data_IF_646759465562
#
_entry.id   IF_646759465562
#
_cell.length_a   1.000
_cell.length_b   1.000
_cell.length_c   1.000
_cell.angle_alpha   90.00
_cell.angle_beta   90.00
_cell.angle_gamma   90.00
#
_symmetry.space_group_name_H-M   'P 1'
#
loop_
_entity.id
_entity.type
_entity.pdbx_description
1 polymer ?
#
# COMPACT_ATOMS: atom_id res chain seq x y z
N UNK A 1 23.31 21.16 33.73
CA UNK A 1 23.82 19.85 33.09
C UNK A 1 22.72 19.15 32.41
N UNK A 2 22.41 18.12 34.56
CA UNK A 2 21.35 17.15 34.06
C UNK A 2 20.10 17.45 33.55
N UNK A 3 19.61 18.46 34.13
CA UNK A 3 17.74 18.97 33.47
C UNK A 3 18.09 19.15 31.70
N UNK A 4 19.22 19.37 31.09
CA UNK A 4 19.45 19.31 29.59
C UNK A 4 19.04 18.04 29.34
N UNK A 5 19.98 17.01 29.48
CA UNK A 5 20.11 14.85 29.81
C UNK A 5 19.12 14.98 29.67
N UNK A 6 17.86 15.09 30.75
CA UNK A 6 16.98 14.31 31.22
C UNK A 6 15.99 14.84 29.94
N UNK A 7 15.62 16.73 29.40
CA UNK A 7 14.76 17.06 28.66
C UNK A 7 15.19 16.24 27.36
N UNK A 8 16.36 15.85 27.11
CA UNK A 8 16.68 15.17 25.69
C UNK A 8 16.30 13.90 25.87
N UNK A 9 16.65 13.23 26.64
CA UNK A 9 15.86 11.72 26.43
C UNK A 9 14.38 11.37 26.44
N UNK A 10 13.74 12.56 27.66
CA UNK A 10 12.35 12.41 26.99
C UNK A 10 11.91 12.65 25.48
N UNK A 11 12.98 13.89 24.58
CA UNK A 11 12.52 13.84 23.51
C UNK A 11 12.99 13.01 22.35
N UNK A 12 13.74 12.33 23.16
CA UNK A 12 14.04 10.90 21.83
C UNK A 12 13.20 10.02 21.95
N UNK A 13 12.55 9.93 23.15
CA UNK A 13 11.55 8.78 23.52
C UNK A 13 10.19 9.35 22.98
N UNK A 14 9.95 10.46 23.06
CA UNK A 14 8.42 10.91 22.24
C UNK A 14 8.85 10.95 20.64
N UNK A 15 9.98 11.35 20.01
CA UNK A 15 10.26 10.92 18.72
C UNK A 15 10.36 9.44 18.63
N UNK A 16 10.66 8.90 19.15
CA UNK A 16 10.93 6.86 18.70
C UNK A 16 9.26 6.53 18.66
N UNK A 17 8.60 6.98 19.81
CA UNK A 17 6.55 6.62 19.62
C UNK A 17 5.86 7.29 18.64
N UNK A 18 6.65 8.89 18.19
CA UNK A 18 5.81 9.36 17.19
C UNK A 18 6.23 8.64 15.61
N UNK A 19 7.41 8.02 15.73
CA UNK A 19 7.54 7.47 14.46
C UNK A 19 6.91 5.99 14.16
N UNK A 20 6.72 5.18 15.75
CA UNK A 20 6.06 4.15 15.39
C UNK A 20 4.90 4.54 15.13
N UNK A 21 4.38 5.23 15.75
CA UNK A 21 2.77 5.66 15.54
C UNK A 21 2.69 5.80 13.72
N UNK A 22 3.78 6.60 13.18
CA UNK A 22 3.55 6.61 11.53
C UNK A 22 4.18 5.04 11.08
N UNK A 23 4.82 4.22 11.15
CA UNK A 23 4.68 2.85 11.07
C UNK A 23 3.63 2.11 10.52
N UNK A 24 2.94 2.43 12.44
CA UNK A 24 1.69 1.33 12.65
C UNK A 24 0.63 2.04 11.87
N UNK A 25 0.88 3.22 11.43
CA UNK A 25 -0.55 3.50 9.99
C UNK A 25 0.03 3.53 8.67
N UNK A 26 1.63 2.81 8.62
CA UNK A 26 1.30 2.19 7.05
C UNK A 26 0.83 1.01 7.27
N UNK A 27 1.14 -0.33 8.47
CA UNK A 27 0.71 -1.30 8.81
C UNK A 27 -0.55 -1.50 8.47
N UNK A 28 -1.33 -0.45 9.24
CA UNK A 28 -2.75 -0.44 8.95
C UNK A 28 -3.06 -0.08 7.72
N UNK A 29 -2.61 0.59 6.79
CA UNK A 29 -2.88 1.01 5.75
C UNK A 29 -3.02 -0.28 4.11
N UNK A 30 -1.34 -1.38 4.39
CA UNK A 30 -1.33 -2.07 4.04
C UNK A 30 -2.54 -3.14 4.51
N UNK A 31 -2.80 -3.37 5.64
CA UNK A 31 -3.56 -4.66 6.10
C UNK A 31 -4.69 -4.24 5.59
N UNK A 32 -5.42 -2.73 5.62
CA UNK A 32 -7.26 -2.56 5.07
C UNK A 32 -6.78 -2.99 3.85
N UNK A 33 -5.92 -2.31 2.76
CA UNK A 33 -6.32 -2.69 1.39
C UNK A 33 -5.89 -4.90 1.17
N UNK A 34 -4.79 -5.10 2.04
CA UNK A 34 -5.16 -6.57 1.77
C UNK A 34 -6.16 -7.23 2.27
N UNK A 35 -6.88 -6.92 3.39
CA UNK A 35 -8.03 -7.68 3.83
C UNK A 35 -9.03 -7.22 2.72
N UNK A 36 -9.20 -6.39 2.27
CA UNK A 36 -10.34 -5.65 0.96
C UNK A 36 -9.71 -6.79 -0.54
N UNK A 37 -8.56 -6.88 -0.72
CA UNK A 37 -8.42 -7.99 -1.87
C UNK A 37 -9.03 -9.03 -1.34
N UNK A 38 -8.13 -9.68 -0.03
CA UNK A 38 -8.44 -11.00 0.17
C UNK A 38 -9.77 -11.40 0.22
N UNK A 39 -10.85 -10.47 0.77
CA UNK A 39 -12.18 -10.72 1.02
C UNK A 39 -12.67 -10.82 -0.83
N UNK A 40 -12.43 -9.62 -1.71
CA UNK A 40 -12.53 -9.44 -2.91
C UNK A 40 -12.68 -10.95 -3.37
N UNK A 41 -11.25 -11.86 -2.93
CA UNK A 41 -10.71 -12.95 -3.88
C UNK A 41 -11.89 -14.00 -3.36
N UNK A 42 -12.32 -14.08 -1.32
CA UNK A 42 -13.10 -14.71 -1.13
C UNK A 42 -14.30 -15.10 -1.91
N UNK A 43 -15.27 -13.99 -2.00
CA UNK A 43 -16.51 -13.57 -2.63
C UNK A 43 -16.81 -14.30 -3.85
N UNK A 44 -15.42 -13.85 -4.86
CA UNK A 44 -15.57 -14.85 -6.42
C UNK A 44 -14.86 -15.86 -6.72
N UNK A 45 -14.40 -16.24 -5.19
CA UNK A 45 -14.15 -17.68 -5.42
C UNK A 45 -15.15 -18.66 -4.95
N UNK A 46 -16.17 -18.20 -3.97
CA UNK A 46 -17.64 -19.00 -4.15
C UNK A 46 -19.46 -18.55 -4.85
N UNK A 47 -19.07 -17.47 -5.74
CA UNK A 47 -20.48 -16.96 -6.19
C UNK A 47 -19.66 -16.67 -7.70
N UNK A 48 -20.50 -17.25 -8.33
CA UNK A 48 -20.38 -16.82 -9.59
C UNK A 48 -21.29 -15.15 -9.85
N UNK A 49 -20.47 -14.34 -10.22
CA UNK A 49 -20.77 -12.79 -9.46
C UNK A 49 -20.40 -12.32 -10.79
N UNK A 50 -21.93 -11.26 -10.96
CA UNK A 50 -21.51 -10.57 -12.53
C UNK A 50 -20.99 -9.56 -12.27
N UNK A 51 -20.43 -9.02 -13.34
CA UNK A 51 -19.15 -7.97 -13.28
C UNK A 51 -19.84 -6.69 -12.73
N UNK A 52 -21.06 -6.26 -12.92
CA UNK A 52 -21.59 -5.12 -12.13
C UNK A 52 -21.64 -5.15 -10.24
N UNK A 53 -21.17 -6.46 -10.11
CA UNK A 53 -20.34 -6.51 -9.02
C UNK A 53 -19.64 -5.37 -8.44
N UNK A 54 -18.49 -5.75 -9.39
CA UNK A 54 -17.24 -4.60 -9.42
C UNK A 54 -17.45 -2.99 -8.84
N UNK A 55 -18.89 -2.46 -10.10
CA UNK A 55 -18.81 -1.66 -9.78
C UNK A 55 -19.77 -0.43 -8.26
N UNK A 56 -20.04 -2.05 -7.49
CA UNK A 56 -20.09 -1.96 -6.10
C UNK A 56 -19.27 -1.81 -5.28
N UNK A 57 -19.03 -3.41 -5.30
CA UNK A 57 -17.72 -3.88 -4.61
C UNK A 57 -16.45 -2.66 -4.46
N UNK A 58 -16.22 -2.31 -5.31
CA UNK A 58 -14.44 -1.04 -4.93
C UNK A 58 -15.31 0.06 -4.58
N UNK A 59 -16.00 0.85 -5.24
CA UNK A 59 -16.31 2.41 -4.45
C UNK A 59 -16.70 1.85 -2.86
N UNK A 60 -17.31 0.79 -2.16
CA UNK A 60 -18.06 0.86 -1.36
C UNK A 60 -16.28 0.00 -0.17
N UNK A 61 -15.57 -0.53 -1.14
CA UNK A 61 -14.56 -0.97 -0.44
C UNK A 61 -13.26 0.46 0.33
N UNK A 62 -13.52 1.16 -1.24
CA UNK A 62 -12.52 2.40 -1.17
C UNK A 62 -13.09 3.68 -0.30
N UNK A 63 -14.54 3.28 0.17
CA UNK A 63 -15.01 4.28 1.13
C UNK A 63 -14.90 3.84 2.84
N UNK A 64 -15.19 2.57 3.02
CA UNK A 64 -14.77 2.06 4.31
C UNK A 64 -13.27 2.10 4.59
N UNK A 65 -12.48 1.73 3.63
CA UNK A 65 -11.01 1.45 3.44
C UNK A 65 -10.33 3.19 3.74
N UNK A 66 -10.74 4.05 3.57
CA UNK A 66 -10.27 5.43 3.52
C UNK A 66 -10.92 5.96 4.70
N UNK A 67 -12.07 5.67 4.72
CA UNK A 67 -12.75 5.84 6.00
C UNK A 67 -12.23 5.46 7.58
N UNK A 68 -11.59 3.99 7.77
CA UNK A 68 -10.91 3.47 8.45
C UNK A 68 -9.65 4.22 8.72
N UNK A 69 -8.76 3.91 7.53
CA UNK A 69 -7.36 4.31 7.51
C UNK A 69 -7.23 6.37 7.68
N UNK A 70 -8.40 6.83 6.65
CA UNK A 70 -8.32 8.57 7.31
C UNK A 70 -8.66 8.65 8.83
N UNK A 71 -9.79 8.15 9.43
CA UNK A 71 -9.53 8.53 10.53
C UNK A 71 -8.18 7.81 11.71
N UNK A 72 -7.42 7.01 11.45
CA UNK A 72 -5.91 6.96 12.41
C UNK A 72 -5.23 7.99 11.92
N UNK A 73 -4.88 8.51 10.16
CA UNK A 73 -4.56 9.41 9.70
C UNK A 73 -5.07 11.16 10.48
N UNK A 74 -6.37 11.56 10.56
CA UNK A 74 -5.97 12.40 11.38
C UNK A 74 -6.03 12.68 12.54
N UNK A 75 -5.38 10.95 13.21
CA UNK A 75 -5.00 11.38 14.84
C UNK A 75 -3.64 11.19 14.80
N UNK A 76 -3.02 11.23 14.08
CA UNK A 76 -1.46 11.37 13.58
C UNK A 76 -1.00 12.03 13.50
N UNK A 77 -2.00 13.30 12.04
CA UNK A 77 -1.66 14.35 11.92
C UNK A 77 -1.55 15.46 13.39
N UNK A 78 -2.70 15.23 14.17
CA UNK A 78 -3.00 15.56 15.61
C UNK A 78 -1.50 15.43 16.00
N UNK A 79 -0.77 14.49 16.53
CA UNK A 79 0.01 14.18 17.45
C UNK A 79 1.36 15.13 16.62
N UNK A 80 1.14 14.58 15.32
CA UNK A 80 2.87 15.81 14.42
C UNK A 80 2.98 17.21 14.71
N UNK A 81 1.91 17.57 14.46
CA UNK A 81 1.57 19.06 14.57
C UNK A 81 1.91 19.52 16.30
N UNK A 82 1.69 18.76 17.23
CA UNK A 82 1.64 19.02 18.47
C UNK A 82 3.52 19.04 19.15
N UNK A 83 4.28 18.29 18.08
CA UNK A 83 5.57 18.18 18.32
C UNK A 83 6.15 18.85 17.26
N UNK A 84 5.91 19.84 16.78
CA UNK A 84 6.50 20.08 15.70
C UNK A 84 6.95 19.99 14.37
N UNK A 85 7.03 18.07 14.35
CA UNK A 85 6.81 17.50 13.01
C UNK A 85 5.59 17.82 12.59
N UNK A 86 5.21 18.51 12.00
CA UNK A 86 4.17 18.78 10.97
C UNK A 86 4.26 16.93 9.79
N UNK A 87 3.76 16.65 9.64
CA UNK A 87 4.57 15.26 9.09
C UNK A 87 3.58 15.45 7.88
N UNK A 88 4.71 15.72 7.04
CA UNK A 88 4.79 16.58 5.82
C UNK A 88 4.31 16.06 4.67
N UNK A 89 2.47 15.86 4.45
CA UNK A 89 1.91 15.65 3.27
C UNK A 89 1.46 17.10 3.47
N UNK A 90 2.43 17.67 2.26
CA UNK A 90 2.22 18.54 1.81
C UNK A 90 1.02 18.20 0.76
N UNK A 91 0.05 18.60 0.48
CA UNK A 91 -1.18 18.67 -0.32
C UNK A 91 -0.64 18.48 -1.40
N UNK A 92 -0.18 18.85 -2.38
CA UNK A 92 0.82 18.12 -3.68
C UNK A 92 1.55 16.39 -3.43
N UNK A 93 1.41 16.11 -2.49
CA UNK A 93 2.56 14.76 -2.23
C UNK A 93 1.14 13.87 -2.34
N UNK A 94 -0.27 14.17 -1.17
CA UNK A 94 -1.13 13.86 -1.75
C UNK A 94 -2.20 13.56 -3.02
N UNK A 95 -2.42 14.53 -3.62
CA UNK A 95 -2.16 14.88 -5.14
C UNK A 95 -1.72 13.61 -6.20
N UNK A 96 -0.59 14.14 -5.53
CA UNK A 96 0.68 12.60 -6.93
C UNK A 96 0.51 11.11 -6.42
N UNK A 97 0.04 11.07 -4.88
CA UNK A 97 -0.34 9.66 -4.68
C UNK A 97 -1.62 9.24 -5.90
N UNK A 98 -2.45 10.12 -5.53
CA UNK A 98 -3.99 9.56 -6.19
C UNK A 98 -3.43 9.66 -7.86
N UNK A 99 -2.74 10.81 -7.93
CA UNK A 99 -2.17 10.41 -9.94
C UNK A 99 -1.40 9.25 -9.65
N UNK A 100 -1.26 8.99 -9.20
CA UNK A 100 -0.15 7.19 -9.37
C UNK A 100 -1.12 6.30 -9.23
N UNK A 101 -2.00 6.01 -8.20
CA UNK A 101 -3.33 5.03 -8.39
C UNK A 101 -3.70 5.28 -9.96
N UNK A 102 -4.63 6.24 -10.06
CA UNK A 102 -5.12 6.73 -11.35
C UNK A 102 -4.46 6.27 -12.55
N UNK A 103 -3.40 7.10 -13.01
CA UNK A 103 -2.68 6.25 -14.04
C UNK A 103 -2.28 4.93 -14.06
N UNK A 104 -1.79 4.41 -12.61
CA UNK A 104 -1.97 2.71 -12.54
C UNK A 104 -3.27 1.99 -13.04
N UNK A 105 -4.58 2.31 -12.46
CA UNK A 105 -5.79 2.02 -13.11
C UNK A 105 -5.82 1.59 -14.54
N UNK A 106 -5.49 3.41 -15.07
CA UNK A 106 -5.23 2.70 -16.91
C UNK A 106 -4.16 2.03 -17.72
N UNK A 107 -3.48 2.08 -16.51
CA UNK A 107 -2.12 1.24 -17.36
C UNK A 107 -2.48 -0.47 -17.26
N UNK A 108 -2.80 -0.59 -16.35
CA UNK A 108 -3.05 -2.09 -15.95
C UNK A 108 -4.15 -2.37 -15.86
N UNK A 109 -5.68 -1.97 -16.07
CA UNK A 109 -6.65 -2.34 -16.61
C UNK A 109 -7.15 -2.17 -18.06
N UNK A 110 -6.84 -0.65 -18.43
CA UNK A 110 -7.26 -0.20 -19.85
C UNK A 110 -5.54 -0.87 -21.13
N UNK A 111 -4.63 -0.60 -20.27
CA UNK A 111 -3.94 -0.49 -21.72
C UNK A 111 -2.98 -1.74 -21.90
N UNK A 112 -2.50 -2.63 -20.54
CA UNK A 112 -1.70 -3.40 -20.85
C UNK A 112 -2.47 -5.02 -21.28
N UNK A 113 -4.06 -5.18 -21.09
CA UNK A 113 -4.19 -6.24 -20.88
C UNK A 113 -4.17 -6.28 -22.60
N UNK A 114 -4.75 -5.10 -23.03
CA UNK A 114 -5.00 -4.81 -24.71
C UNK A 114 -4.29 -5.20 -25.53
N UNK A 115 -2.62 -4.88 -24.96
CA UNK A 115 -1.57 -4.92 -25.55
C UNK A 115 -1.34 -6.76 -25.62
N UNK A 116 -2.26 -7.85 -25.02
CA UNK A 116 -1.66 -8.97 -25.09
C UNK A 116 -0.82 -9.64 -24.69
N UNK A 117 -0.01 -9.46 -23.54
CA UNK A 117 1.62 -9.84 -23.19
C UNK A 117 1.44 -11.13 -22.67
N UNK A 118 0.44 -11.98 -22.36
CA UNK A 118 0.35 -13.37 -21.96
C UNK A 118 -0.21 -13.68 -22.79
N UNK A 119 0.24 -15.30 -22.90
CA UNK A 119 -0.13 -16.55 -23.82
C UNK A 119 -1.64 -16.62 -24.13
N UNK A 120 -2.34 -15.95 -23.14
CA UNK A 120 -4.26 -16.04 -23.18
C UNK A 120 -4.52 -14.65 -22.16
N UNK A 121 -5.65 -14.50 -22.65
CA UNK A 121 -6.17 -13.66 -21.66
C UNK A 121 -6.47 -13.00 -20.68
N UNK A 122 -6.42 -14.44 -19.67
CA UNK A 122 -6.38 -14.58 -18.09
C UNK A 122 -4.87 -14.07 -17.95
N UNK A 123 -3.63 -14.74 -18.46
CA UNK A 123 -2.76 -14.30 -18.33
C UNK A 123 -2.07 -12.86 -18.53
N UNK A 124 -2.98 -12.45 -20.17
CA UNK A 124 -2.79 -10.95 -19.82
C UNK A 124 -3.48 -9.78 -18.97
N UNK A 125 -4.44 -10.41 -18.18
CA UNK A 125 -5.73 -9.50 -17.13
C UNK A 125 -4.10 -9.59 -16.41
N UNK A 126 -3.92 -10.99 -15.86
CA UNK A 126 -3.02 -11.30 -14.50
C UNK A 126 -1.65 -9.80 -14.59
N UNK A 127 -1.30 -9.89 -15.87
CA UNK A 127 0.17 -8.97 -16.05
C UNK A 127 -0.11 -8.06 -15.84
N UNK A 128 -1.55 -7.40 -16.42
CA UNK A 128 -1.89 -5.82 -16.06
C UNK A 128 -1.97 -5.74 -14.75
N UNK A 129 -2.68 -6.60 -13.79
CA UNK A 129 -2.96 -6.67 -12.59
C UNK A 129 -2.02 -6.27 -11.64
N UNK A 130 -0.67 -6.96 -11.89
CA UNK A 130 0.07 -6.85 -11.31
C UNK A 130 1.29 -5.69 -11.52
N UNK A 131 0.99 -5.16 -12.87
CA UNK A 131 1.76 -3.76 -13.29
C UNK A 131 1.06 -3.19 -12.83
N UNK A 132 -0.40 -2.77 -12.46
CA UNK A 132 -1.05 -1.27 -11.83
C UNK A 132 -0.19 -1.70 -10.29
N UNK A 133 -0.41 -2.98 -9.49
CA UNK A 133 0.14 -2.47 -8.42
C UNK A 133 1.43 -2.33 -8.30
N UNK A 134 1.96 -2.73 -9.15
CA UNK A 134 3.41 -2.68 -8.90
C UNK A 134 3.81 -1.08 -9.42
N UNK A 135 3.39 -0.37 -9.85
CA UNK A 135 3.59 1.05 -10.97
C UNK A 135 3.07 1.70 -9.29
N UNK A 136 1.74 1.44 -9.16
CA UNK A 136 1.29 2.51 -8.14
C UNK A 136 1.92 2.58 -7.20
N UNK A 137 2.47 1.42 -6.55
CA UNK A 137 3.00 1.29 -5.12
C UNK A 137 4.13 1.65 -5.58
N UNK A 138 5.17 1.76 -6.40
CA UNK A 138 6.32 2.27 -6.50
C UNK A 138 6.35 3.58 -6.45
N UNK A 139 5.60 4.35 -7.59
CA UNK A 139 5.27 5.83 -7.58
C UNK A 139 5.16 6.43 -6.42
N UNK A 140 3.79 5.76 -5.17
CA UNK A 140 3.48 5.96 -4.03
C UNK A 140 5.09 5.84 -2.94
N UNK A 141 5.74 5.18 -3.13
CA UNK A 141 7.46 5.57 -2.46
C UNK A 141 8.06 6.13 -3.05
N UNK A 142 8.27 6.32 -3.91
CA UNK A 142 8.35 7.76 -4.42
C UNK A 142 8.70 9.32 -4.12
N UNK A 143 7.42 9.25 -3.83
CA UNK A 143 6.53 10.61 -3.26
C UNK A 143 7.02 10.36 -1.68
N UNK A 144 6.59 9.29 -0.93
CA UNK A 144 6.99 9.53 0.24
C UNK A 144 8.59 9.48 0.55
N UNK A 145 9.31 9.09 -0.54
CA UNK A 145 11.12 9.23 -0.92
C UNK A 145 11.30 10.57 -0.28
N UNK A 146 10.37 11.68 -1.44
CA UNK A 146 10.71 13.12 -2.03
C UNK A 146 10.41 13.95 -0.26
N UNK A 147 9.09 13.16 0.18
CA UNK A 147 8.21 14.30 0.81
C UNK A 147 8.01 14.00 2.55
N UNK A 148 8.59 12.95 2.19
CA UNK A 148 8.44 12.97 4.05
C UNK A 148 9.78 11.54 4.80
N UNK A 149 10.29 11.28 3.29
CA UNK A 149 11.43 10.22 4.25
C UNK A 149 11.17 8.54 3.51
N UNK A 150 11.89 7.84 3.25
CA UNK A 150 12.58 6.81 2.80
C UNK A 150 11.61 5.60 3.92
N UNK A 151 10.41 5.52 3.09
CA UNK A 151 9.70 4.26 3.96
C UNK A 151 9.93 2.48 2.90
N UNK A 152 11.20 2.11 3.37
CA UNK A 152 11.83 1.07 2.83
C UNK A 152 10.68 -0.17 3.51
N UNK A 153 9.95 -0.07 3.99
CA UNK A 153 9.10 -1.37 4.51
C UNK A 153 7.80 -1.19 3.45
N UNK A 154 7.93 -0.83 2.57
CA UNK A 154 6.80 -0.14 1.66
C UNK A 154 7.47 -1.40 0.01
N UNK A 155 8.77 -1.48 0.03
CA UNK A 155 9.26 -2.03 -1.20
C UNK A 155 9.08 -3.72 -1.46
N UNK A 156 8.55 -4.39 -0.82
CA UNK A 156 8.39 -5.76 -0.79
C UNK A 156 6.63 -5.52 -1.58
N UNK A 157 5.83 -4.62 -1.40
CA UNK A 157 4.54 -4.24 -2.11
C UNK A 157 4.62 -3.93 -3.22
N UNK A 158 5.50 -3.75 -3.92
CA UNK A 158 5.78 -3.31 -5.32
C UNK A 158 6.73 -4.10 -6.01
N UNK A 159 7.94 -4.38 -5.22
CA UNK A 159 8.72 -5.42 -6.36
C UNK A 159 8.45 -6.53 -6.06
N UNK A 160 8.35 -7.34 -5.43
CA UNK A 160 7.49 -8.63 -5.25
C UNK A 160 6.19 -9.32 -6.37
N UNK A 161 4.98 -7.96 -6.81
CA UNK A 161 4.56 -8.02 -7.81
C UNK A 161 5.26 -7.23 -9.03
N UNK A 162 6.22 -7.32 -9.08
CA UNK A 162 6.88 -6.54 -10.37
C UNK A 162 8.02 -7.71 -10.99
N UNK A 163 7.89 -8.27 -9.82
CA UNK A 163 8.94 -9.74 -9.70
C UNK A 163 8.14 -10.92 -11.27
N UNK A 164 6.77 -11.27 -10.62
CA UNK A 164 5.97 -12.00 -11.10
C UNK A 164 5.53 -11.58 -12.57
N UNK A 165 5.85 -10.43 -13.07
CA UNK A 165 5.30 -10.03 -14.41
C UNK A 165 5.81 -10.97 -15.72
N UNK A 166 6.88 -11.49 -15.62
CA UNK A 166 7.79 -11.96 -16.15
C UNK A 166 6.78 -14.18 -16.81
N UNK A 167 6.44 -14.07 -15.32
CA UNK A 167 5.93 -15.30 -14.77
C UNK A 167 4.50 -15.47 -15.39
N UNK A 168 3.30 -14.53 -15.18
CA UNK A 168 2.34 -14.61 -15.54
C UNK A 168 2.24 -14.58 -16.96
N UNK A 169 3.22 -13.91 -17.52
CA UNK A 169 3.10 -13.57 -19.17
C UNK A 169 2.91 -15.30 -19.72
N UNK A 170 3.68 -15.85 -18.96
CA UNK A 170 3.90 -17.62 -19.42
C UNK A 170 2.75 -18.52 -19.05
N UNK A 171 1.84 -18.07 -18.12
CA UNK A 171 0.73 -18.77 -17.43
C UNK A 171 -0.30 -19.32 -18.16
N UNK A 172 -0.80 -20.63 -18.46
CA UNK A 172 -1.59 -20.97 -19.11
C UNK A 172 -2.93 -21.24 -18.27
N UNK A 173 -2.82 -21.05 -17.07
CA UNK A 173 -3.99 -21.31 -16.12
C UNK A 173 -3.59 -20.76 -15.12
N UNK A 174 -4.92 -20.60 -13.73
CA UNK A 174 -4.45 -19.67 -12.86
C UNK A 174 -3.73 -18.17 -12.31
N UNK A 175 -3.57 -17.49 -13.66
CA UNK A 175 -2.42 -16.52 -14.05
C UNK A 175 -3.16 -15.82 -12.69
N UNK A 176 -4.50 -14.97 -12.64
CA UNK A 176 -4.94 -14.16 -11.86
C UNK A 176 -4.84 -14.89 -10.34
N UNK A 177 -5.61 -16.25 -9.99
CA UNK A 177 -5.45 -15.92 -8.52
C UNK A 177 -3.86 -16.35 -8.44
N UNK A 178 -2.73 -16.37 -9.12
CA UNK A 178 -1.13 -16.57 -8.92
C UNK A 178 -0.99 -14.75 -8.62
N UNK A 179 -1.34 -14.63 -9.14
CA UNK A 179 -1.23 -12.75 -9.19
C UNK A 179 -2.01 -12.38 -7.61
N UNK A 180 -2.99 -12.46 -7.33
CA UNK A 180 -3.50 -11.93 -6.64
C UNK A 180 -2.55 -12.66 -5.11
N UNK A 181 -1.91 -14.24 -4.93
CA UNK A 181 -1.59 -14.32 -4.01
C UNK A 181 0.15 -13.43 -3.77
N UNK A 182 0.59 -12.95 -4.80
CA UNK A 182 2.07 -12.42 -5.09
C UNK A 182 1.98 -11.01 -4.72
N UNK A 183 0.78 -10.61 -4.85
CA UNK A 183 0.19 -9.07 -4.03
C UNK A 183 -0.15 -9.32 -2.62
N UNK A 184 -0.84 -10.52 -2.13
CA UNK A 184 -1.07 -10.74 -1.28
C UNK A 184 0.30 -11.07 -0.24
N UNK A 185 0.81 -11.25 -0.71
CA UNK A 185 2.45 -11.67 0.05
C UNK A 185 3.26 -10.72 0.31
N UNK A 186 3.38 -10.11 -0.89
CA UNK A 186 3.77 -8.42 -0.97
C UNK A 186 3.47 -7.23 -0.07
N UNK A 187 2.05 -7.58 -0.05
CA UNK A 187 1.33 -6.74 0.97
C UNK A 187 1.57 -7.05 2.72
N UNK A 188 1.67 -8.64 2.81
CA UNK A 188 1.67 -9.16 4.25
C UNK A 188 3.12 -8.75 4.47
N UNK A 189 3.98 -9.17 3.74
CA UNK A 189 5.72 -8.66 4.31
C UNK A 189 5.83 -7.32 4.26
N UNK A 190 5.30 -6.16 3.46
CA UNK A 190 4.97 -5.31 4.37
C UNK A 190 4.06 -4.48 5.63
N UNK A 191 3.51 -5.42 5.59
CA UNK A 191 2.53 -4.84 7.03
C UNK A 191 3.70 -5.62 7.91
N UNK A 192 4.48 -6.49 8.04
CA UNK A 192 5.42 -7.34 9.05
C UNK A 192 6.96 -6.36 9.10
N UNK A 193 6.46 -5.84 8.15
CA UNK A 193 7.96 -4.82 7.75
C UNK A 193 7.71 -3.52 8.54
N UNK A 194 6.45 -3.00 8.78
CA UNK A 194 6.33 -1.66 9.41
C UNK A 194 6.23 -2.12 10.70
N UNK A 195 5.54 -2.83 11.10
CA UNK A 195 5.12 -3.52 12.53
C UNK A 195 6.37 -3.45 13.45
N UNK A 196 7.40 -4.25 12.17
CA UNK A 196 8.69 -4.57 13.10
C UNK A 196 9.89 -2.68 13.06
N UNK A 197 9.59 -2.60 11.82
CA UNK A 197 10.19 -1.04 11.97
C UNK A 197 9.67 0.30 13.20
N UNK A 198 8.32 0.20 13.93
CA UNK A 198 7.74 0.06 14.84
C UNK A 198 8.25 -0.05 16.02
N UNK A 199 8.19 -0.75 16.67
CA UNK A 199 9.02 -1.85 17.43
C UNK A 199 10.48 -1.16 17.78
N UNK A 200 11.08 -1.49 16.73
CA UNK A 200 12.42 -0.42 16.70
C UNK A 200 12.98 1.03 17.06
N UNK A 201 11.80 1.95 16.48
CA UNK A 201 11.86 2.98 16.67
C UNK A 201 11.28 3.36 18.27
N UNK A 202 10.52 2.47 19.09
CA UNK A 202 10.42 2.50 20.37
C UNK A 202 11.64 2.21 21.14
N UNK A 203 12.60 1.27 20.54
CA UNK A 203 13.93 1.15 21.50
C UNK A 203 14.90 1.92 21.70
N UNK A 204 14.78 3.00 20.88
CA UNK A 204 15.48 4.23 20.35
C UNK A 204 15.41 4.87 22.22
#
# INVERSE_FOLDING_TARGET
MEEVRELKDVLERVEGKLIAAGKLYGAMNFGAWLSVMLFYYVIIGVADIPWQFNLVYWPVAFIVAMGFTGRAWKRLQKLGRVTGREAEVSGKGGILIALSWITGIILGWGIIPRMSPGVNAEASMAVGFLSFIAFSVFAMWLVFAKYGGVEREIIPAFLIPATGIPVAMRMETGAMAWAGFLVGLGFSLAVVAYIYSAFRAIER
#
